data_IF_527394190119
#
_entry.id   IF_527394190119
#
_cell.length_a   1.000
_cell.length_b   1.000
_cell.length_c   1.000
_cell.angle_alpha   90.00
_cell.angle_beta   90.00
_cell.angle_gamma   90.00
#
_symmetry.space_group_name_H-M   'P 1'
#
loop_
_entity.id
_entity.type
_entity.pdbx_description
1 polymer ?
#
# COMPACT_ATOMS: atom_id res chain seq x y z
N UNK A 1 45.44 -8.49 43.15
CA UNK A 1 45.34 -8.81 43.02
C UNK A 1 44.71 -8.57 42.41
N UNK A 2 44.61 -8.31 42.32
CA UNK A 2 43.61 -8.65 41.83
C UNK A 2 42.77 -8.50 40.93
N UNK A 3 42.90 -8.22 40.93
CA UNK A 3 42.33 -8.47 40.03
C UNK A 3 41.12 -8.88 39.49
N UNK A 4 41.08 -8.57 39.55
CA UNK A 4 40.36 -8.84 38.93
C UNK A 4 39.57 -8.44 38.17
N UNK A 5 39.47 -8.83 37.95
CA UNK A 5 38.61 -8.67 37.53
C UNK A 5 37.92 -8.80 36.62
N UNK A 6 37.59 -8.65 36.08
CA UNK A 6 37.17 -8.56 35.52
C UNK A 6 36.09 -8.45 34.67
N UNK A 7 35.96 -8.37 34.53
CA UNK A 7 34.95 -8.74 34.32
C UNK A 7 34.44 -8.56 33.38
N UNK A 8 34.06 -8.62 33.19
CA UNK A 8 33.54 -8.33 32.60
C UNK A 8 32.37 -8.67 31.90
N UNK A 9 32.14 -8.05 31.64
CA UNK A 9 31.46 -8.48 30.65
C UNK A 9 30.27 -8.47 29.96
N UNK A 10 29.89 -8.30 29.89
CA UNK A 10 29.28 -8.54 28.90
C UNK A 10 28.46 -7.89 27.93
N UNK A 11 27.80 -8.38 28.30
CA UNK A 11 27.72 -8.58 27.40
C UNK A 11 26.91 -8.57 26.93
N UNK A 12 25.87 -8.40 26.08
CA UNK A 12 25.76 -7.81 26.12
C UNK A 12 24.83 -8.21 25.06
N UNK A 13 24.66 -7.84 25.05
CA UNK A 13 23.75 -7.41 24.56
C UNK A 13 23.21 -7.33 23.09
N UNK A 14 23.16 -7.99 23.12
CA UNK A 14 22.62 -8.08 22.55
C UNK A 14 21.53 -8.07 21.89
N UNK A 15 21.35 -8.03 21.76
CA UNK A 15 20.76 -8.47 21.53
C UNK A 15 19.53 -7.79 20.61
N UNK A 16 19.11 -7.40 20.56
CA UNK A 16 18.72 -7.25 19.99
C UNK A 16 18.36 -6.99 18.91
N UNK A 17 18.25 -6.95 18.85
CA UNK A 17 18.33 -6.72 18.18
C UNK A 17 16.85 -6.67 17.23
N UNK A 18 16.33 -7.06 17.15
CA UNK A 18 15.74 -7.48 16.56
C UNK A 18 15.06 -7.15 16.00
N UNK A 19 14.78 -6.75 15.72
CA UNK A 19 13.82 -6.56 15.54
C UNK A 19 12.96 -5.87 15.08
N UNK A 20 12.67 -6.16 14.49
CA UNK A 20 11.89 -5.13 14.13
C UNK A 20 11.59 -4.92 13.21
N UNK A 21 11.30 -4.71 12.78
CA UNK A 21 11.62 -4.42 12.01
C UNK A 21 10.38 -3.90 11.22
N UNK A 22 9.61 -3.29 11.64
CA UNK A 22 8.53 -2.87 10.92
C UNK A 22 8.61 -1.76 9.93
N UNK A 23 8.63 -1.47 8.86
CA UNK A 23 8.82 -0.45 8.32
C UNK A 23 8.04 0.50 8.53
N UNK A 24 8.41 1.75 7.66
CA UNK A 24 8.08 2.77 8.66
C UNK A 24 6.29 2.25 7.76
N UNK A 25 5.38 3.21 8.66
CA UNK A 25 4.08 2.76 8.35
C UNK A 25 3.19 1.90 8.76
N UNK A 26 4.66 0.86 8.99
CA UNK A 26 3.45 -0.14 9.32
C UNK A 26 4.25 -1.54 9.06
N UNK A 27 3.37 -2.67 9.18
CA UNK A 27 3.85 -4.35 8.48
C UNK A 27 3.22 -4.13 6.75
N UNK A 28 4.41 -4.82 6.37
CA UNK A 28 4.34 -5.32 5.17
C UNK A 28 3.26 -6.03 4.91
N UNK A 29 2.41 -5.79 3.90
CA UNK A 29 1.35 -7.02 3.38
C UNK A 29 1.42 -6.67 2.06
N UNK A 30 0.29 -7.05 1.52
CA UNK A 30 -0.49 -7.32 0.35
C UNK A 30 -1.69 -6.33 0.02
N UNK A 31 -2.16 -6.04 -1.41
CA UNK A 31 -3.44 -6.27 -1.90
C UNK A 31 -4.58 -7.19 -2.05
N UNK A 32 -5.61 -6.86 -1.72
CA UNK A 32 -6.34 -8.62 -2.23
C UNK A 32 -6.32 -8.22 -3.95
N UNK A 33 -6.01 -9.29 -4.52
CA UNK A 33 -6.12 -9.70 -5.79
C UNK A 33 -7.26 -9.09 -6.56
N UNK A 34 -7.09 -8.52 -7.54
CA UNK A 34 -8.62 -8.36 -8.45
C UNK A 34 -8.53 -6.66 -9.07
N UNK A 35 -9.73 -6.42 -10.08
CA UNK A 35 -9.46 -5.31 -10.38
C UNK A 35 -10.22 -4.12 -9.81
N UNK A 36 -9.53 -2.91 -9.81
CA UNK A 36 -9.72 -2.03 -9.21
C UNK A 36 -10.17 -1.26 -9.88
N UNK A 37 -11.07 -0.47 -9.86
CA UNK A 37 -11.89 0.72 -10.84
C UNK A 37 -12.08 1.89 -10.12
N UNK A 38 -11.69 2.82 -10.72
CA UNK A 38 -11.56 4.25 -10.29
C UNK A 38 -12.48 5.02 -10.59
N UNK A 39 -12.69 6.25 -9.79
CA UNK A 39 -13.71 7.01 -9.35
C UNK A 39 -13.97 7.78 -9.21
N UNK A 40 -14.04 9.24 -9.63
CA UNK A 40 -14.97 10.15 -8.46
C UNK A 40 -15.97 10.21 -8.37
N UNK A 41 -16.26 10.74 -6.82
CA UNK A 41 -17.72 11.19 -6.49
C UNK A 41 -18.66 11.69 -7.55
N UNK A 42 -19.71 11.38 -7.84
CA UNK A 42 -20.41 12.55 -8.38
C UNK A 42 -21.35 12.91 -7.24
N UNK A 43 -22.27 13.93 -8.12
CA UNK A 43 -23.00 14.53 -7.10
C UNK A 43 -24.66 14.37 -7.03
N UNK A 44 -25.54 14.51 -5.83
CA UNK A 44 -26.28 13.87 -5.39
C UNK A 44 -27.88 13.67 -6.91
N UNK A 45 -28.13 14.73 -7.90
CA UNK A 45 -29.01 14.38 -9.03
C UNK A 45 -28.14 13.37 -9.90
N UNK A 46 -26.97 12.84 -9.91
CA UNK A 46 -26.48 11.59 -11.20
C UNK A 46 -26.21 10.54 -10.23
N UNK A 47 -25.52 10.05 -11.25
CA UNK A 47 -24.68 8.57 -10.95
C UNK A 47 -23.71 8.76 -9.88
N UNK A 48 -23.70 7.88 -8.70
CA UNK A 48 -22.55 7.59 -7.44
C UNK A 48 -21.67 7.99 -7.65
N UNK A 49 -21.39 7.81 -9.15
CA UNK A 49 -19.56 8.32 -9.33
C UNK A 49 -19.30 8.35 -10.75
N UNK A 50 -18.11 8.82 -10.72
CA UNK A 50 -17.77 9.57 -12.19
C UNK A 50 -17.07 8.95 -12.34
N UNK A 51 -16.56 7.47 -13.99
CA UNK A 51 -15.89 6.45 -13.91
C UNK A 51 -14.01 7.36 -14.32
N UNK A 52 -13.56 6.71 -14.25
CA UNK A 52 -11.99 7.46 -14.61
C UNK A 52 -11.23 6.11 -14.75
N UNK A 53 -11.47 5.66 -16.28
CA UNK A 53 -10.75 4.07 -16.53
C UNK A 53 -9.36 4.49 -16.72
N UNK A 54 -8.86 5.58 -17.20
CA UNK A 54 -7.22 5.80 -17.22
C UNK A 54 -6.68 5.19 -15.96
N UNK A 55 -7.57 5.25 -14.85
CA UNK A 55 -6.74 5.08 -13.18
C UNK A 55 -6.90 4.05 -13.24
N UNK A 56 -7.55 2.97 -14.08
CA UNK A 56 -8.24 1.67 -13.12
C UNK A 56 -6.79 0.39 -13.25
N UNK A 57 -6.76 -0.21 -11.99
CA UNK A 57 -5.72 -1.29 -12.62
C UNK A 57 -6.31 -2.51 -11.89
N UNK A 58 -5.46 -3.34 -12.31
CA UNK A 58 -4.95 -5.30 -11.47
C UNK A 58 -4.22 -5.00 -10.69
N UNK A 59 -4.28 -5.77 -9.38
CA UNK A 59 -3.73 -6.83 -8.69
C UNK A 59 -3.56 -8.01 -9.14
N UNK A 60 -2.44 -8.36 -9.65
CA UNK A 60 -2.27 -9.34 -10.45
C UNK A 60 -1.61 -10.99 -9.42
N UNK A 61 -0.51 -10.07 -8.73
CA UNK A 61 0.08 -11.26 -7.62
C UNK A 61 0.32 -10.33 -6.42
N UNK A 62 1.14 -10.47 -5.55
CA UNK A 62 1.34 -10.44 -4.41
C UNK A 62 1.89 -8.96 -4.38
N UNK A 63 2.78 -8.44 -5.18
CA UNK A 63 3.74 -7.05 -5.22
C UNK A 63 3.32 -6.32 -6.31
N UNK A 64 2.59 -7.10 -7.61
CA UNK A 64 2.09 -6.58 -9.10
C UNK A 64 1.36 -5.82 -9.04
N UNK A 65 1.12 -4.79 -10.27
CA UNK A 65 -0.02 -4.48 -10.84
C UNK A 65 0.24 -4.75 -11.97
N UNK A 66 -0.70 -4.54 -12.80
CA UNK A 66 -1.15 -3.94 -14.26
C UNK A 66 -1.79 -3.38 -14.47
N UNK A 67 -1.60 -1.87 -15.52
CA UNK A 67 -2.84 -1.24 -15.91
C UNK A 67 -2.76 -1.26 -17.25
N UNK A 68 -3.44 -0.16 -17.70
CA UNK A 68 -3.50 0.20 -19.52
C UNK A 68 -2.21 0.27 -20.02
N UNK A 69 -1.09 0.92 -19.40
CA UNK A 69 0.35 1.35 -19.96
C UNK A 69 1.07 1.02 -19.31
N UNK A 70 1.03 -0.94 -18.90
CA UNK A 70 1.70 -1.76 -18.18
C UNK A 70 1.61 -2.67 -17.10
N UNK A 71 2.78 -2.69 -16.76
CA UNK A 71 3.04 -4.12 -15.60
C UNK A 71 4.06 -2.69 -14.23
N UNK A 72 3.72 -3.36 -13.06
CA UNK A 72 4.71 -2.85 -12.16
C UNK A 72 4.17 -2.98 -10.82
N UNK A 73 5.36 -2.83 -9.93
CA UNK A 73 5.13 -3.62 -8.62
C UNK A 73 4.46 -2.34 -7.83
N UNK A 74 4.47 -2.15 -6.22
CA UNK A 74 3.78 -1.82 -5.30
C UNK A 74 4.45 -2.13 -4.00
N UNK A 75 4.07 -1.37 -2.97
CA UNK A 75 4.17 -1.81 -1.95
C UNK A 75 3.15 -1.64 -1.00
N UNK A 76 2.47 -2.52 0.22
CA UNK A 76 2.34 -2.02 1.38
C UNK A 76 2.11 -2.39 2.52
N UNK A 77 2.07 -0.49 3.26
CA UNK A 77 3.12 -0.97 4.37
C UNK A 77 1.76 0.09 5.39
N UNK A 78 1.52 -0.38 6.53
CA UNK A 78 0.14 -0.54 6.87
C UNK A 78 -0.77 -0.36 6.03
N UNK A 79 -1.55 1.05 6.17
CA UNK A 79 -2.66 1.14 5.35
C UNK A 79 -2.10 2.06 3.77
N UNK A 80 -0.92 2.27 3.68
CA UNK A 80 -0.59 3.14 2.51
C UNK A 80 -0.10 2.34 1.39
N UNK A 81 -0.46 2.39 0.26
CA UNK A 81 0.32 1.65 -0.46
C UNK A 81 0.89 2.68 -1.52
N UNK A 82 1.96 2.41 -1.87
CA UNK A 82 3.09 3.25 -2.43
C UNK A 82 3.58 2.32 -3.86
N UNK A 83 3.37 2.97 -5.19
CA UNK A 83 3.75 2.32 -6.34
C UNK A 83 4.95 2.43 -6.37
N UNK A 84 5.83 1.66 -6.93
CA UNK A 84 7.21 1.78 -6.72
C UNK A 84 7.89 1.57 -7.97
N UNK A 85 7.38 0.82 -9.57
CA UNK A 85 7.60 1.00 -10.77
C UNK A 85 6.87 0.76 -11.41
N UNK A 86 6.75 1.08 -12.78
CA UNK A 86 5.38 0.88 -13.68
C UNK A 86 4.90 2.54 -14.28
N UNK A 87 3.65 2.12 -15.11
CA UNK A 87 2.93 3.57 -15.42
C UNK A 87 2.48 4.40 -14.28
N UNK A 88 2.07 3.42 -12.92
CA UNK A 88 1.37 4.30 -11.91
C UNK A 88 2.60 4.63 -10.82
N UNK A 89 4.03 4.75 -11.63
CA UNK A 89 5.16 4.63 -10.41
C UNK A 89 4.92 6.13 -9.90
N UNK A 90 5.48 6.42 -8.27
CA UNK A 90 4.65 7.79 -7.80
C UNK A 90 3.51 7.75 -6.81
N UNK A 91 2.64 6.58 -7.53
CA UNK A 91 1.38 6.96 -7.03
C UNK A 91 0.98 6.60 -5.84
N UNK A 92 0.57 6.77 -4.66
CA UNK A 92 0.04 6.59 -3.52
C UNK A 92 -1.38 6.86 -3.42
N UNK A 93 -1.44 5.38 -2.30
CA UNK A 93 -3.17 5.19 -1.70
C UNK A 93 -3.15 5.35 -0.25
N UNK A 94 -4.21 5.29 -0.14
CA UNK A 94 -4.66 5.32 1.39
C UNK A 94 -5.79 4.21 1.31
N UNK A 95 -5.46 2.98 2.35
CA UNK A 95 -6.18 1.93 2.25
C UNK A 95 -7.44 1.92 3.20
N UNK A 96 -8.40 1.95 2.84
CA UNK A 96 -9.59 2.55 3.67
C UNK A 96 -9.92 0.98 4.39
N UNK A 97 -10.25 0.14 3.47
CA UNK A 97 -10.71 -1.04 3.38
C UNK A 97 -9.97 -1.82 2.28
N UNK A 98 -10.70 -3.34 2.75
CA UNK A 98 -9.66 -4.38 1.92
C UNK A 98 -10.11 -3.88 0.49
N UNK A 99 -11.47 -3.56 -0.15
CA UNK A 99 -11.64 -3.08 -1.33
C UNK A 99 -11.93 -1.73 -1.24
N UNK A 100 -11.37 -0.54 -0.79
CA UNK A 100 -11.36 0.51 -1.24
C UNK A 100 -10.12 1.45 -1.07
N UNK A 101 -9.38 2.05 -1.72
CA UNK A 101 -8.30 2.51 -1.86
C UNK A 101 -8.59 4.57 -2.19
N UNK A 102 -8.00 5.20 -1.54
CA UNK A 102 -7.92 6.62 -1.92
C UNK A 102 -6.86 6.88 -2.15
N UNK A 103 -6.76 7.29 -3.23
CA UNK A 103 -5.57 7.85 -3.91
C UNK A 103 -5.24 9.25 -3.02
N UNK A 104 -3.68 9.46 -2.86
CA UNK A 104 -3.34 10.35 -2.40
C UNK A 104 -2.93 11.58 -2.97
N UNK A 105 -2.98 12.85 -2.77
CA UNK A 105 -2.39 13.88 -3.86
C UNK A 105 -0.88 14.32 -3.58
N UNK A 106 -1.03 15.53 -4.78
CA UNK A 106 0.86 15.76 -4.14
C UNK A 106 0.85 16.30 -2.91
N UNK A 107 0.23 17.16 -2.42
CA UNK A 107 0.28 17.53 -0.58
C UNK A 107 0.03 16.55 0.33
N UNK A 108 0.06 15.40 -0.15
CA UNK A 108 0.51 13.98 0.92
C UNK A 108 -1.26 13.82 1.41
N UNK A 109 -2.54 14.68 1.01
CA UNK A 109 -3.78 14.34 1.70
C UNK A 109 -4.76 13.54 0.71
N UNK A 110 -5.77 12.79 1.09
CA UNK A 110 -6.69 12.09 0.43
C UNK A 110 -7.56 13.16 -0.70
N UNK A 111 -7.39 12.76 -2.11
CA UNK A 111 -7.84 13.54 -2.83
C UNK A 111 -9.67 12.18 -2.83
N UNK A 112 -10.11 13.31 -3.74
CA UNK A 112 -11.28 12.65 -3.75
C UNK A 112 -11.16 11.18 -5.30
N UNK A 113 -10.53 11.08 -5.55
CA UNK A 113 -10.71 9.66 -6.50
C UNK A 113 -10.26 8.78 -5.63
N UNK A 114 -10.99 7.44 -5.96
CA UNK A 114 -11.19 6.34 -4.98
C UNK A 114 -11.07 5.53 -6.13
N UNK A 115 -10.05 4.03 -5.47
CA UNK A 115 -10.63 2.64 -6.87
C UNK A 115 -11.07 1.54 -5.59
N UNK A 116 -12.41 1.47 -6.50
CA UNK A 116 -12.84 -0.06 -6.22
C UNK A 116 -12.62 -1.39 -6.25
N UNK A 117 -11.98 -2.22 -5.70
CA UNK A 117 -12.04 -3.49 -6.16
C UNK A 117 -13.32 -3.91 -6.62
N UNK A 118 -14.04 -4.63 -7.85
CA UNK A 118 -15.00 -5.10 -8.30
C UNK A 118 -15.04 -6.68 -8.01
N UNK A 119 -16.41 -6.54 -7.56
CA UNK A 119 -16.50 -7.93 -6.97
C UNK A 119 -17.41 -8.92 -8.38
N UNK A 120 -16.78 -9.82 -8.91
CA UNK A 120 -17.60 -10.43 -9.68
C UNK A 120 -18.35 -11.54 -8.88
N UNK A 121 -19.48 -11.86 -9.36
CA UNK A 121 -20.43 -12.88 -8.98
C UNK A 121 -20.74 -13.87 -10.13
N UNK A 122 -19.93 -14.75 -9.35
CA UNK A 122 -20.00 -15.80 -10.56
C UNK A 122 -21.45 -17.01 -10.22
N UNK A 123 -22.08 -16.29 -11.32
CA UNK A 123 -23.38 -17.24 -11.21
C UNK A 123 -23.90 -18.06 -11.86
#
# INVERSE_FOLDING_TARGET
MNHLMKSIVPLLAALAASAAIAAPGGPIATLQLGTYVCELPGDATGPAGLRVPDQDFAIINASSYASAGGRGSYLLTGDTVAVTSGPKKGQRFTRISNSFLRLIDANGTDSPLRCIRQVTNNR
#
